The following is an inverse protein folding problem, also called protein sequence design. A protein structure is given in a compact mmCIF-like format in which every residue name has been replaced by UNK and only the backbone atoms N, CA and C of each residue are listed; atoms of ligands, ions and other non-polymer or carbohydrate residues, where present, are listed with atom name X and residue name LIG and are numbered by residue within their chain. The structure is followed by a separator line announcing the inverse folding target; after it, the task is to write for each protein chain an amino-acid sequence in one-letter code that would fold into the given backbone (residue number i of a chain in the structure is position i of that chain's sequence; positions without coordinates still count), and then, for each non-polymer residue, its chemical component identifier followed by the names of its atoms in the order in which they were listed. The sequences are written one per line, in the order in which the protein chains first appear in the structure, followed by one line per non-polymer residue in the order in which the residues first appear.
data_IF_108776819715
#
_entry.id   IF_108776819715
#
_cell.length_a   1.000
_cell.length_b   1.000
_cell.length_c   1.000
_cell.angle_alpha   90.00
_cell.angle_beta   90.00
_cell.angle_gamma   90.00
#
_symmetry.space_group_name_H-M   'P 1'
#
loop_
_entity.id
_entity.type
_entity.pdbx_description
1 polymer ?
#
# COMPACT_ATOMS: atom_id res chain seq x y z
N UNK A 1 -19.59 -12.52 -22.76
CA UNK A 1 -19.44 -11.79 -23.88
C UNK A 1 -18.45 -11.07 -24.16
N UNK A 2 -17.30 -11.39 -24.66
CA UNK A 2 -16.24 -11.01 -25.47
C UNK A 2 -16.15 -9.88 -26.30
N UNK A 3 -15.91 -8.60 -25.76
CA UNK A 3 -15.83 -7.19 -26.52
C UNK A 3 -14.46 -7.39 -27.25
N UNK A 4 -15.21 -7.46 -29.15
CA UNK A 4 -14.47 -7.37 -30.16
C UNK A 4 -14.63 -6.34 -30.88
N UNK A 5 -13.35 -5.49 -30.66
CA UNK A 5 -12.66 -4.18 -31.13
C UNK A 5 -12.98 -4.18 -32.70
N UNK A 6 -14.06 -4.14 -33.18
CA UNK A 6 -14.04 -4.48 -34.89
C UNK A 6 -13.06 -3.12 -35.89
N UNK A 7 -12.69 -2.38 -35.07
CA UNK A 7 -12.08 -1.45 -35.58
C UNK A 7 -10.51 -0.97 -35.77
N UNK A 8 -9.80 -1.85 -34.59
CA UNK A 8 -8.54 -1.93 -34.05
C UNK A 8 -8.31 -0.75 -33.38
N UNK A 9 -9.16 0.40 -33.18
CA UNK A 9 -9.03 1.75 -32.56
C UNK A 9 -8.19 1.71 -31.27
N UNK A 10 -8.58 0.38 -30.61
CA UNK A 10 -7.73 0.60 -29.61
C UNK A 10 -6.65 -0.06 -29.42
N UNK A 11 -5.84 1.00 -28.79
CA UNK A 11 -4.17 1.63 -28.89
C UNK A 11 -3.66 0.23 -27.93
N UNK A 12 -2.36 -0.27 -28.48
CA UNK A 12 -2.09 -1.73 -27.85
C UNK A 12 -2.06 -1.87 -26.50
N UNK A 13 -2.15 -0.37 -25.82
CA UNK A 13 -2.16 -0.31 -24.46
C UNK A 13 -3.88 -0.48 -23.39
N UNK A 14 -4.94 -0.38 -24.49
CA UNK A 14 -6.29 -0.83 -24.07
C UNK A 14 -6.36 -2.21 -24.45
N UNK A 15 -5.70 -3.08 -25.22
CA UNK A 15 -5.72 -4.40 -24.91
C UNK A 15 -5.43 -5.22 -24.06
N UNK A 16 -4.30 -4.65 -23.01
CA UNK A 16 -3.83 -5.51 -21.80
C UNK A 16 -4.22 -5.04 -20.82
N UNK A 17 -5.96 -5.35 -20.49
CA UNK A 17 -6.65 -4.98 -19.13
C UNK A 17 -6.23 -6.27 -17.80
N UNK A 18 -5.70 -7.04 -18.14
CA UNK A 18 -5.49 -8.34 -17.21
C UNK A 18 -4.31 -8.04 -16.50
N UNK A 19 -3.39 -7.10 -17.09
CA UNK A 19 -2.12 -6.86 -16.54
C UNK A 19 -2.36 -5.76 -15.56
N UNK A 20 -3.00 -4.70 -16.09
CA UNK A 20 -3.88 -3.78 -15.46
C UNK A 20 -4.61 -3.96 -14.06
N UNK A 21 -5.48 -4.90 -14.36
CA UNK A 21 -6.33 -5.46 -13.10
C UNK A 21 -5.36 -6.19 -12.32
N UNK A 22 -4.72 -6.85 -12.29
CA UNK A 22 -3.51 -8.06 -11.69
C UNK A 22 -2.55 -6.82 -10.59
N UNK A 23 -2.01 -5.65 -11.53
CA UNK A 23 -1.44 -4.75 -10.40
C UNK A 23 -2.67 -3.82 -9.51
N UNK A 24 -3.89 -3.42 -10.17
CA UNK A 24 -4.45 -2.61 -9.38
C UNK A 24 -5.04 -3.29 -8.07
N UNK A 25 -5.23 -4.95 -8.53
CA UNK A 25 -5.77 -5.49 -7.15
C UNK A 25 -4.53 -5.64 -5.97
N UNK A 26 -3.00 -5.93 -6.50
CA UNK A 26 -2.22 -6.19 -5.58
C UNK A 26 -1.96 -4.38 -4.76
N UNK A 27 -2.13 -3.25 -5.75
CA UNK A 27 -2.27 -1.78 -4.86
C UNK A 27 -3.37 -1.41 -3.99
N UNK A 28 -4.47 -2.16 -4.10
CA UNK A 28 -5.38 -2.40 -3.42
C UNK A 28 -5.58 -2.93 -2.12
N UNK A 29 -4.92 -4.04 -2.40
CA UNK A 29 -4.33 -4.99 -1.16
C UNK A 29 -3.83 -4.19 -0.42
N UNK A 30 -2.52 -3.81 -0.89
CA UNK A 30 -1.60 -3.10 0.30
C UNK A 30 -2.60 -1.90 1.07
N UNK A 31 -3.15 -1.55 0.31
CA UNK A 31 -3.98 -0.34 0.67
C UNK A 31 -5.00 -0.94 1.75
N UNK A 32 -5.89 -2.29 1.18
CA UNK A 32 -6.55 -2.60 2.42
C UNK A 32 -5.80 -2.69 3.89
N UNK A 33 -4.75 -3.56 3.63
CA UNK A 33 -3.69 -3.79 4.89
C UNK A 33 -3.36 -2.87 5.73
N UNK A 34 -2.60 -1.80 4.99
CA UNK A 34 -2.80 -0.67 5.69
C UNK A 34 -3.87 0.03 6.42
N UNK A 35 -4.99 -0.11 5.52
CA UNK A 35 -6.10 0.56 6.17
C UNK A 35 -6.59 -0.24 6.94
N UNK A 36 -6.43 -1.33 7.75
CA UNK A 36 -7.48 -2.48 8.08
C UNK A 36 -8.51 -2.82 7.55
N UNK A 37 -8.87 -2.54 6.65
CA UNK A 37 -10.13 -2.64 6.12
C UNK A 37 -9.95 -4.18 5.55
N UNK A 38 -9.36 -5.03 5.53
CA UNK A 38 -9.17 -6.57 5.13
C UNK A 38 -9.70 -7.00 6.53
N UNK A 39 -9.50 -6.75 7.51
CA UNK A 39 -9.79 -7.34 8.42
C UNK A 39 -11.11 -8.38 8.81
N UNK A 40 -11.59 -9.29 9.15
CA UNK A 40 -12.95 -9.79 9.75
C UNK A 40 -13.30 -9.46 11.12
N UNK A 41 -12.23 -8.47 11.91
CA UNK A 41 -12.62 -7.88 13.13
C UNK A 41 -12.49 -6.21 13.31
N UNK A 42 -13.89 -6.34 13.00
CA UNK A 42 -14.36 -4.81 12.48
C UNK A 42 -13.73 -3.71 13.80
N UNK A 43 -13.52 -4.30 15.18
CA UNK A 43 -13.64 -3.07 16.33
C UNK A 43 -11.99 -2.61 16.13
N UNK A 44 -10.92 -3.44 15.58
CA UNK A 44 -9.61 -2.58 15.63
C UNK A 44 -9.37 -1.70 14.38
N UNK A 45 -9.97 -0.19 14.31
CA UNK A 45 -9.81 0.79 13.79
C UNK A 45 -8.38 1.60 14.47
N UNK A 46 -7.61 1.59 13.75
CA UNK A 46 -6.55 2.38 13.98
C UNK A 46 -6.93 3.67 13.29
N UNK A 47 -6.65 4.55 14.01
CA UNK A 47 -6.71 6.26 12.92
C UNK A 47 -5.63 6.17 12.42
N UNK A 48 -5.24 6.49 11.30
CA UNK A 48 -4.20 6.67 10.06
C UNK A 48 -3.31 5.19 10.12
N UNK A 49 -4.38 4.51 10.07
CA UNK A 49 -3.68 2.81 9.89
C UNK A 49 -2.48 2.41 10.61
N UNK A 50 -1.38 1.70 9.43
CA UNK A 50 -0.17 1.27 10.16
C UNK A 50 0.51 2.14 10.02
N UNK A 51 0.38 3.78 9.39
CA UNK A 51 1.37 4.78 9.68
C UNK A 51 0.91 5.69 10.88
N UNK A 52 -0.49 5.52 11.44
CA UNK A 52 -1.06 5.77 12.47
C UNK A 52 -0.70 5.34 14.07
N UNK A 53 -0.38 3.56 13.75
CA UNK A 53 0.00 2.61 14.86
C UNK A 53 1.31 3.47 14.72
N UNK A 54 2.41 3.52 13.82
CA UNK A 54 3.69 3.55 13.88
C UNK A 54 3.91 4.88 14.81
N UNK A 55 2.91 6.08 14.25
CA UNK A 55 3.22 7.29 15.30
C UNK A 55 3.03 7.39 16.40
N UNK A 56 1.78 6.30 16.98
CA UNK A 56 1.71 6.52 18.13
C UNK A 56 2.61 5.54 19.25
N UNK A 57 3.03 4.06 18.37
CA UNK A 57 4.25 3.41 19.19
C UNK A 57 5.31 4.19 19.27
N UNK A 58 6.04 5.37 18.69
CA UNK A 58 6.70 6.02 18.68
C UNK A 58 6.54 6.81 19.64
N UNK A 59 5.94 7.43 19.43
CA UNK A 59 5.79 8.65 20.30
C UNK A 59 5.41 8.24 22.31
N UNK A 60 4.88 6.94 22.33
CA UNK A 60 4.43 6.79 23.91
C UNK A 60 4.93 5.13 24.38
N UNK A 61 6.06 4.35 23.45
CA UNK A 61 6.54 3.21 23.37
C UNK A 61 5.29 1.94 23.72
N UNK A 62 3.96 2.50 23.24
CA UNK A 62 3.09 1.34 23.43
C UNK A 62 2.72 0.51 22.03
N UNK A 63 2.48 -0.49 22.02
CA UNK A 63 2.13 -1.54 20.61
C UNK A 63 0.65 -1.44 20.48
N UNK A 64 0.24 -1.25 19.61
CA UNK A 64 -1.38 -0.85 19.28
C UNK A 64 -2.09 -1.71 18.68
N UNK A 65 -2.71 -2.83 19.54
CA UNK A 65 -3.18 -4.11 19.43
C UNK A 65 -2.45 -5.02 19.69
N UNK A 66 -1.18 -4.99 20.25
CA UNK A 66 -0.10 -6.49 20.70
C UNK A 66 0.91 -6.55 19.16
N UNK A 67 0.64 -5.41 17.94
CA UNK A 67 1.28 -6.12 17.18
C UNK A 67 2.92 -4.93 16.72
N UNK A 68 3.44 -5.80 16.60
CA UNK A 68 4.87 -4.39 15.79
C UNK A 68 4.54 -3.93 14.61
N UNK A 69 3.71 -2.61 14.41
CA UNK A 69 3.68 -2.04 13.26
C UNK A 69 4.59 -1.09 12.72
N UNK A 70 5.88 -1.41 13.36
CA UNK A 70 7.03 -0.92 12.63
C UNK A 70 7.90 -1.73 11.70
N UNK A 71 7.84 -3.19 12.05
CA UNK A 71 8.02 -4.40 11.07
C UNK A 71 6.88 -3.66 10.08
N UNK A 72 5.79 -4.20 10.85
CA UNK A 72 4.89 -4.18 9.59
C UNK A 72 4.76 -2.99 8.56
N UNK A 73 5.19 -1.80 8.72
CA UNK A 73 5.04 -0.85 8.10
C UNK A 73 6.66 -1.05 6.90
N UNK A 74 7.64 -1.02 7.52
CA UNK A 74 8.26 -1.47 6.69
C UNK A 74 8.40 -2.74 5.65
N UNK A 75 7.92 -3.51 6.11
CA UNK A 75 7.28 -4.74 5.56
C UNK A 75 6.33 -4.02 4.39
N UNK A 76 4.99 -3.19 4.59
CA UNK A 76 4.27 -2.60 3.75
C UNK A 76 5.24 -1.83 2.69
N UNK A 77 6.02 -0.96 3.23
CA UNK A 77 6.65 0.25 2.17
C UNK A 77 7.52 -0.59 0.83
N UNK A 78 8.05 -1.87 1.34
CA UNK A 78 8.75 -2.41 0.49
C UNK A 78 7.92 -3.28 -0.51
N UNK A 79 6.82 -3.56 -0.26
CA UNK A 79 5.57 -4.22 -0.78
C UNK A 79 5.23 -2.98 -1.77
N UNK A 80 5.49 -1.56 -1.02
CA UNK A 80 4.48 -0.87 -2.19
C UNK A 80 5.54 -0.08 -3.41
N UNK A 81 6.87 -0.21 -2.90
CA UNK A 81 8.16 0.26 -3.98
C UNK A 81 8.11 -0.72 -5.10
N UNK A 82 8.26 -2.14 -4.26
CA UNK A 82 8.30 -3.27 -5.08
C UNK A 82 7.54 -3.05 -6.32
N UNK A 83 6.12 -2.85 -6.10
CA UNK A 83 4.65 -3.00 -6.50
C UNK A 83 5.27 -1.76 -7.79
N UNK A 84 5.47 -0.68 -7.26
CA UNK A 84 5.28 0.69 -8.13
C UNK A 84 6.81 0.39 -9.12
N UNK A 85 7.76 -0.06 -8.73
CA UNK A 85 9.11 -0.60 -9.85
C UNK A 85 9.13 -1.56 -10.36
N UNK A 86 7.47 -2.17 -10.52
CA UNK A 86 7.44 -3.48 -11.36
C UNK A 86 6.13 -2.24 -12.37
N UNK A 87 5.24 -1.60 -11.93
CA UNK A 87 4.57 -0.87 -13.07
C UNK A 87 5.24 -0.10 -13.48
N UNK A 88 6.60 0.61 -13.30
CA UNK A 88 7.37 1.23 -14.26
C UNK A 88 7.96 0.99 -15.22
N UNK A 89 8.55 -0.19 -15.13
CA UNK A 89 9.20 -1.20 -16.18
C UNK A 89 8.18 -1.84 -16.80
N UNK A 90 6.49 -1.51 -16.79
CA UNK A 90 5.48 -2.32 -17.47
C UNK A 90 5.83 -1.81 -18.88
N UNK A 91 6.15 -2.21 -19.96
CA UNK A 91 6.10 -1.53 -21.09
C UNK A 91 4.55 -1.91 -21.98
N UNK A 92 4.10 -2.99 -21.40
CA UNK A 92 2.45 -2.98 -21.62
C UNK A 92 1.70 -2.25 -20.64
N UNK A 93 1.87 -0.72 -20.08
CA UNK A 93 0.92 -0.09 -19.64
C UNK A 93 1.78 1.61 -20.21
N UNK A 94 0.87 2.11 -20.77
CA UNK A 94 0.60 3.69 -20.34
C UNK A 94 0.82 4.56 -19.68
N UNK A 95 1.52 5.50 -19.86
CA UNK A 95 1.93 6.34 -18.81
C UNK A 95 0.81 7.13 -18.35
N UNK A 96 -0.74 7.02 -18.70
CA UNK A 96 -1.77 7.45 -17.76
C UNK A 96 -2.19 5.88 -16.85
N UNK A 97 -1.96 5.17 -17.42
CA UNK A 97 -2.20 3.76 -16.10
C UNK A 97 -1.24 3.83 -15.19
N UNK A 98 0.24 4.16 -15.42
CA UNK A 98 1.09 4.16 -14.64
C UNK A 98 1.00 5.42 -13.49
N UNK A 99 0.75 6.87 -14.46
CA UNK A 99 -0.02 7.93 -13.21
C UNK A 99 -1.33 7.49 -12.32
N UNK A 100 -1.79 6.35 -13.20
CA UNK A 100 -3.12 6.21 -12.42
C UNK A 100 -2.47 5.28 -10.99
N UNK A 101 -1.77 4.70 -10.80
CA UNK A 101 -1.07 3.57 -10.11
C UNK A 101 -0.29 4.36 -8.96
N UNK A 102 0.54 5.52 -8.99
CA UNK A 102 1.13 6.60 -8.48
C UNK A 102 0.27 7.28 -7.89
N UNK A 103 -0.49 7.78 -8.32
CA UNK A 103 -2.07 8.49 -7.44
C UNK A 103 -2.91 7.24 -6.55
N UNK A 104 -2.95 6.66 -6.50
CA UNK A 104 -3.30 5.17 -5.71
C UNK A 104 -1.95 4.50 -4.72
N UNK A 105 -0.47 4.85 -4.63
CA UNK A 105 0.55 4.10 -3.61
C UNK A 105 1.32 5.29 -3.55
N UNK A 106 1.34 6.54 -3.83
CA UNK A 106 2.95 7.54 -3.88
C UNK A 106 2.02 7.69 -2.48
N UNK A 107 0.90 8.63 -1.77
CA UNK A 107 0.09 8.87 -0.62
C UNK A 107 0.29 7.56 0.42
N UNK A 108 0.52 6.47 0.24
CA UNK A 108 0.98 5.36 0.78
C UNK A 108 2.23 5.00 1.31
N UNK A 109 3.37 5.66 0.03
CA UNK A 109 4.47 5.08 0.36
C UNK A 109 4.99 6.16 1.10
N UNK A 110 4.88 7.92 1.13
CA UNK A 110 5.01 9.11 1.86
C UNK A 110 4.66 9.01 3.24
N UNK A 111 3.03 8.47 3.65
CA UNK A 111 2.80 8.39 5.15
C UNK A 111 3.45 7.13 5.61
N UNK A 112 3.86 6.27 4.91
CA UNK A 112 4.83 5.37 5.72
C UNK A 112 6.43 5.61 6.15
N UNK A 113 7.10 6.34 5.26
CA UNK A 113 8.03 6.74 5.05
C UNK A 113 8.08 8.24 6.43
N UNK A 114 7.30 8.85 6.13
CA UNK A 114 6.78 9.96 7.60
C UNK A 114 6.79 9.37 8.72
N UNK A 115 6.04 8.45 8.97
CA UNK A 115 5.70 7.81 10.05
C UNK A 115 6.95 6.73 10.44
N UNK A 116 7.94 6.07 9.84
CA UNK A 116 9.22 4.79 9.53
C UNK A 116 10.42 6.03 10.07
N UNK A 117 10.23 7.33 9.35
CA UNK A 117 11.19 8.78 9.88
C UNK A 117 11.27 9.37 11.21
N UNK A 118 9.74 8.98 11.85
CA UNK A 118 9.72 9.78 12.97
C UNK A 118 10.72 9.33 14.15
N UNK A 119 11.61 10.12 15.24
CA UNK A 119 12.23 9.76 16.47
C UNK A 119 11.73 8.74 16.99
N UNK A 120 12.21 7.97 17.52
CA UNK A 120 11.44 7.05 18.81
C UNK A 120 11.14 7.97 20.25
N UNK A 121 10.40 8.64 20.87
CA UNK A 121 10.52 9.09 21.81
C UNK A 121 10.34 8.75 22.95
N UNK A 122 9.94 7.48 22.55
CA UNK A 122 10.02 6.69 24.37
C UNK A 122 10.79 5.34 23.78
N UNK A 123 11.67 4.78 24.62
CA UNK A 123 11.94 2.82 23.94
C UNK A 123 10.92 2.44 24.14
N UNK A 124 10.25 1.12 23.77
CA UNK A 124 9.63 0.18 23.63
C UNK A 124 9.33 -0.39 25.42
N UNK A 125 8.29 0.01 25.63
CA UNK A 125 8.28 -1.04 27.01
C UNK A 125 6.99 -2.17 26.82
N UNK A 126 8.10 -3.16 26.95
CA UNK A 126 7.05 -4.46 26.26
C UNK A 126 8.15 -5.34 26.46
N UNK A 127 8.41 -5.98 27.11
CA UNK A 127 8.91 -7.74 27.18
C UNK A 127 7.62 -8.30 26.57
N UNK A 128 8.11 -8.86 25.35
CA UNK A 128 7.40 -9.88 24.45
C UNK A 128 6.97 -11.61 25.91
N UNK A 129 6.58 -11.22 26.89
CA UNK A 129 6.22 -12.60 27.53
C UNK A 129 5.33 -13.64 26.19
#
# INVERSE_FOLDING_TARGET
MEWIDPLGLMSECEKRQLIFNQKLTKIKSLIAVHDYTNRGNVNLKISGGVSGAIGYTKATGTLVGGSDHIKKGKDLLKGFKDTMKTIDKAHSLCDKHKARFHAYGDPYIRKLENSLALPTKVPLNGKST
#
